data_IF_287137802647
#
_entry.id   IF_287137802647
#
_cell.length_a   1.000
_cell.length_b   1.000
_cell.length_c   1.000
_cell.angle_alpha   90.00
_cell.angle_beta   90.00
_cell.angle_gamma   90.00
#
_symmetry.space_group_name_H-M   'P 1'
#
loop_
_entity.id
_entity.type
_entity.pdbx_description
1 polymer ?
#
# COMPACT_ATOMS: atom_id res chain seq x y z
N UNK A 1 -1.15 3.11 -13.08
CA UNK A 1 -1.77 1.77 -13.86
C UNK A 1 -2.28 0.98 -12.37
N UNK A 2 -3.71 0.76 -12.37
CA UNK A 2 -4.43 0.36 -11.48
C UNK A 2 -4.52 -1.35 -12.23
N UNK A 3 -4.23 -2.35 -12.09
CA UNK A 3 -4.48 -3.45 -12.37
C UNK A 3 -5.70 -4.28 -11.09
N UNK A 4 -6.46 -4.91 -12.38
CA UNK A 4 -7.37 -5.55 -11.92
C UNK A 4 -7.00 -6.55 -11.21
N UNK A 5 -6.96 -6.51 -9.70
CA UNK A 5 -6.54 -8.18 -8.69
C UNK A 5 -7.09 -9.63 -9.31
N UNK A 6 -7.36 -10.45 -10.20
CA UNK A 6 -7.64 -11.50 -10.40
C UNK A 6 -6.76 -12.79 -9.80
N UNK A 7 -7.76 -13.56 -9.70
CA UNK A 7 -6.70 -14.88 -9.21
C UNK A 7 -5.43 -15.34 -9.35
N UNK A 8 -5.32 -14.61 -10.81
CA UNK A 8 -4.05 -14.85 -11.53
C UNK A 8 -2.95 -14.02 -11.33
N UNK A 9 -3.07 -13.05 -10.59
CA UNK A 9 -2.43 -11.51 -10.09
C UNK A 9 -1.44 -12.22 -9.20
N UNK A 10 -0.15 -12.70 -9.86
CA UNK A 10 1.12 -13.20 -8.74
C UNK A 10 1.56 -12.03 -7.74
N UNK A 11 0.72 -12.08 -6.72
CA UNK A 11 0.98 -10.66 -5.51
C UNK A 11 2.65 -11.10 -5.00
N UNK A 12 3.04 -12.28 -5.12
CA UNK A 12 4.78 -12.39 -4.71
C UNK A 12 5.78 -11.96 -5.70
N UNK A 13 5.17 -11.51 -6.63
CA UNK A 13 5.50 -10.77 -7.90
C UNK A 13 5.76 -9.08 -7.33
N UNK A 14 5.12 -8.58 -6.65
CA UNK A 14 4.83 -7.36 -6.77
C UNK A 14 5.58 -6.58 -6.16
N UNK A 15 6.49 -5.53 -6.85
CA UNK A 15 8.07 -4.58 -6.61
C UNK A 15 7.40 -3.80 -5.55
N UNK A 16 6.34 -2.90 -5.85
CA UNK A 16 6.07 -2.05 -4.97
C UNK A 16 5.93 -2.81 -3.16
N UNK A 17 5.17 -4.15 -2.98
CA UNK A 17 4.91 -4.47 -1.86
C UNK A 17 6.25 -5.49 -1.72
N UNK A 18 7.23 -6.03 -2.60
CA UNK A 18 8.12 -6.51 -1.86
C UNK A 18 9.14 -4.87 -1.64
N UNK A 19 9.71 -4.13 -1.89
CA UNK A 19 10.21 -2.89 -1.66
C UNK A 19 9.56 -2.68 -0.15
N UNK A 20 8.17 -2.01 -0.01
CA UNK A 20 7.66 -2.12 1.15
C UNK A 20 8.07 -2.22 2.76
N UNK A 21 7.84 -4.02 2.17
CA UNK A 21 8.26 -5.23 3.64
C UNK A 21 9.96 -5.50 3.60
N UNK A 22 10.80 -5.02 2.58
CA UNK A 22 12.29 -4.84 2.53
C UNK A 22 12.91 -4.35 3.72
N UNK A 23 14.16 -4.50 3.59
CA UNK A 23 15.03 -4.50 5.14
C UNK A 23 15.79 -3.04 4.55
N UNK A 24 15.39 -2.44 3.41
CA UNK A 24 16.15 -1.30 3.22
C UNK A 24 14.58 0.01 3.05
N UNK A 25 15.53 0.96 4.55
CA UNK A 25 14.38 2.05 4.48
C UNK A 25 14.28 2.97 3.87
N UNK A 26 12.72 3.17 3.45
CA UNK A 26 12.23 4.26 2.57
C UNK A 26 11.96 5.75 3.20
N UNK A 27 12.24 6.56 2.84
CA UNK A 27 12.33 8.43 2.71
C UNK A 27 11.01 8.50 3.21
N UNK A 28 10.28 9.11 3.75
CA UNK A 28 9.18 9.62 4.23
C UNK A 28 8.64 10.41 2.51
N UNK A 29 9.68 11.26 1.95
CA UNK A 29 9.89 12.22 0.70
C UNK A 29 9.80 11.36 -0.70
N UNK A 30 10.02 9.73 -0.99
CA UNK A 30 10.42 9.13 -1.66
C UNK A 30 9.20 8.83 -2.44
N UNK A 31 9.70 9.06 -4.00
CA UNK A 31 8.55 8.98 -5.11
C UNK A 31 7.63 7.66 -4.91
N UNK A 32 8.40 6.40 -4.34
CA UNK A 32 7.81 5.46 -4.14
C UNK A 32 6.26 5.27 -3.47
N UNK A 33 5.88 6.15 -2.45
CA UNK A 33 5.00 6.39 -1.92
C UNK A 33 3.49 7.04 -2.90
N UNK A 34 4.13 7.27 -4.01
CA UNK A 34 3.03 8.05 -5.05
C UNK A 34 2.56 6.83 -5.81
N UNK A 35 3.55 5.64 -6.12
CA UNK A 35 3.33 4.66 -7.10
C UNK A 35 2.59 3.54 -6.26
N UNK A 36 2.74 3.51 -4.73
CA UNK A 36 2.20 2.64 -3.44
C UNK A 36 0.47 3.04 -3.53
N UNK A 37 0.34 4.68 -3.31
CA UNK A 37 -0.49 4.98 -2.92
C UNK A 37 -1.35 5.10 -3.93
N UNK A 38 -0.99 5.07 -4.95
CA UNK A 38 -1.74 5.28 -6.44
C UNK A 38 -2.14 3.39 -7.25
N UNK A 39 -2.09 2.83 -6.19
CA UNK A 39 -2.22 1.60 -6.63
C UNK A 39 -3.55 1.12 -6.47
N UNK A 40 -4.51 0.47 -7.14
CA UNK A 40 -5.79 0.73 -7.13
C UNK A 40 -5.77 -0.62 -7.24
N UNK A 41 -6.68 -1.31 -5.74
CA UNK A 41 -6.70 -3.05 -5.82
C UNK A 41 -8.32 -3.03 -5.83
N UNK A 42 -8.28 -3.80 -7.50
CA UNK A 42 -10.06 -4.13 -7.55
C UNK A 42 -9.98 -5.50 -7.31
N UNK A 43 -10.46 -5.91 -6.00
CA UNK A 43 -10.86 -7.18 -5.73
C UNK A 43 -12.34 -7.55 -5.89
N UNK A 44 -13.20 -8.23 -6.43
CA UNK A 44 -14.62 -8.38 -6.12
C UNK A 44 -15.02 -8.96 -5.15
N UNK A 45 -15.71 -7.96 -4.10
CA UNK A 45 -16.08 -8.60 -3.09
C UNK A 45 -17.50 -9.17 -2.87
N UNK A 46 -17.68 -9.45 -4.06
CA UNK A 46 -18.91 -10.98 -4.40
C UNK A 46 -18.25 -12.03 -4.45
N UNK A 47 -17.02 -12.78 -4.93
CA UNK A 47 -16.31 -14.00 -4.81
C UNK A 47 -15.22 -13.78 -3.64
N UNK A 48 -15.94 -14.61 -2.62
CA UNK A 48 -15.29 -14.42 -1.13
C UNK A 48 -14.31 -15.64 -1.11
N UNK A 49 -13.99 -16.61 -1.99
CA UNK A 49 -13.19 -17.20 -2.75
C UNK A 49 -11.81 -16.46 -2.56
N UNK A 50 -11.74 -15.68 -3.75
CA UNK A 50 -10.80 -14.97 -4.49
C UNK A 50 -10.43 -13.91 -3.15
N UNK A 51 -11.04 -13.26 -2.53
CA UNK A 51 -10.95 -12.24 -1.63
C UNK A 51 -10.28 -12.94 -0.60
N UNK A 52 -10.45 -14.47 -0.22
CA UNK A 52 -9.75 -14.93 0.68
C UNK A 52 -8.20 -15.38 0.10
N UNK A 53 -8.59 -15.75 -1.13
CA UNK A 53 -6.81 -16.29 -1.55
C UNK A 53 -6.05 -15.28 -1.59
N UNK A 54 -6.60 -13.64 -2.19
CA UNK A 54 -6.06 -12.68 -1.73
C UNK A 54 -5.49 -12.10 -0.54
N UNK A 55 -6.14 -12.16 0.76
CA UNK A 55 -5.71 -12.33 2.11
C UNK A 55 -4.63 -13.11 2.13
N UNK A 56 -4.81 -14.48 1.97
CA UNK A 56 -3.48 -15.62 2.79
C UNK A 56 -2.16 -14.96 1.77
N UNK A 57 -2.15 -14.51 0.68
CA UNK A 57 -1.27 -14.44 -0.43
C UNK A 57 -0.88 -12.86 0.20
N UNK A 58 -1.72 -12.00 1.06
CA UNK A 58 -0.45 -10.75 1.78
C UNK A 58 -0.12 -10.85 3.24
N UNK A 59 -0.31 -12.42 3.61
CA UNK A 59 -0.25 -12.78 4.85
C UNK A 59 1.39 -12.79 4.62
N UNK A 60 2.32 -12.91 4.15
CA UNK A 60 3.48 -13.44 4.09
C UNK A 60 4.73 -11.70 3.83
N UNK A 61 3.81 -11.25 3.07
CA UNK A 61 4.24 -9.52 3.18
C UNK A 61 3.99 -8.66 4.28
N UNK A 62 2.61 -9.00 5.27
CA UNK A 62 2.44 -8.15 6.38
C UNK A 62 3.49 -8.75 7.63
N UNK A 63 3.33 -10.04 7.54
CA UNK A 63 4.82 -10.64 8.63
C UNK A 63 6.22 -9.85 8.31
N UNK A 64 6.34 -9.79 7.07
CA UNK A 64 7.65 -9.85 6.70
C UNK A 64 7.77 -8.19 7.11
N UNK A 65 6.71 -7.09 6.65
CA UNK A 65 6.45 -5.82 7.10
C UNK A 65 7.31 -5.78 8.77
N UNK A 66 6.29 -6.47 9.43
CA UNK A 66 6.16 -6.39 10.99
C UNK A 66 7.70 -6.59 11.87
N UNK A 67 8.20 -7.86 10.93
CA UNK A 67 9.73 -8.62 10.89
C UNK A 67 10.67 -6.98 11.10
N UNK A 68 10.59 -6.81 9.61
CA UNK A 68 11.88 -5.52 8.87
C UNK A 68 11.13 -4.62 9.79
N UNK A 69 10.70 -4.30 10.62
CA UNK A 69 10.12 -2.26 10.94
C UNK A 69 11.11 -1.81 12.20
N UNK A 70 11.91 -2.94 12.02
CA UNK A 70 12.86 -2.54 13.75
C UNK A 70 14.12 -1.98 12.66
N UNK A 71 14.60 -2.57 11.21
CA UNK A 71 15.68 -2.10 10.49
C UNK A 71 15.11 -1.09 9.73
N UNK A 72 14.25 -1.45 9.00
CA UNK A 72 13.54 -0.30 7.69
C UNK A 72 12.62 0.86 8.15
N UNK A 73 11.89 0.76 9.68
CA UNK A 73 11.45 1.89 9.98
C UNK A 73 9.79 2.05 8.28
N UNK A 74 9.90 0.99 7.74
CA UNK A 74 8.88 1.28 6.73
C UNK A 74 7.64 1.44 7.22
N UNK A 75 7.12 0.67 8.19
CA UNK A 75 5.79 0.79 8.48
C UNK A 75 5.10 2.16 9.54
N UNK A 76 6.43 2.52 10.24
CA UNK A 76 6.33 3.96 10.93
C UNK A 76 6.19 5.20 10.09
N UNK A 77 7.27 5.02 8.59
CA UNK A 77 6.99 5.97 7.70
C UNK A 77 6.05 5.87 6.73
N UNK A 78 5.29 4.67 6.33
CA UNK A 78 3.83 4.71 5.51
C UNK A 78 2.76 4.91 6.40
N UNK A 79 2.71 5.01 7.85
CA UNK A 79 1.82 5.58 8.72
C UNK A 79 2.15 7.39 8.78
N UNK A 80 3.08 7.88 8.71
CA UNK A 80 3.01 9.45 8.82
C UNK A 80 2.86 9.98 6.99
N UNK A 81 3.61 9.05 5.91
CA UNK A 81 2.82 9.67 4.70
C UNK A 81 1.48 9.20 4.44
N UNK A 82 0.76 8.32 5.29
CA UNK A 82 -0.41 8.47 4.71
C UNK A 82 -1.38 9.11 5.76
N UNK A 83 -1.07 9.77 7.02
CA UNK A 83 -1.41 10.97 7.30
C UNK A 83 -0.99 12.10 6.78
N UNK A 84 -0.13 12.30 6.41
CA UNK A 84 0.34 13.15 5.51
C UNK A 84 -0.74 13.83 4.56
N UNK A 85 -0.94 12.44 3.89
CA UNK A 85 -1.40 12.62 2.77
C UNK A 85 -2.79 12.77 2.97
N UNK A 86 -3.46 11.86 4.04
CA UNK A 86 -5.09 11.88 4.47
C UNK A 86 -5.36 13.51 4.39
N UNK A 87 -4.34 14.60 5.37
CA UNK A 87 -4.85 15.38 5.76
C UNK A 87 -4.80 16.68 4.83
N UNK A 88 -3.45 15.98 3.45
CA UNK A 88 -3.66 17.38 2.46
C UNK A 88 -4.76 17.12 1.75
N UNK A 89 -5.39 15.50 1.55
CA UNK A 89 -6.46 15.92 0.75
C UNK A 89 -7.78 16.44 1.20
N UNK A 90 -8.21 16.48 2.90
CA UNK A 90 -9.22 16.88 3.36
C UNK A 90 -8.54 18.56 3.15
N UNK A 91 -7.85 19.14 3.35
CA UNK A 91 -7.29 20.60 3.08
C UNK A 91 -7.90 21.29 1.67
N UNK A 92 -7.28 20.49 0.60
CA UNK A 92 -7.79 20.78 -0.71
C UNK A 92 -9.32 20.49 -1.23
N UNK A 93 -9.86 19.55 -0.42
CA UNK A 93 -11.40 19.57 -0.66
C UNK A 93 -12.06 20.63 0.34
N UNK A 94 -11.39 20.95 1.29
CA UNK A 94 -12.04 22.22 1.85
C UNK A 94 -11.54 23.79 0.97
N UNK A 95 -10.85 23.92 0.13
CA UNK A 95 -10.48 25.11 0.04
C UNK A 95 -11.16 24.59 -1.84
N UNK A 96 -11.36 23.41 -2.50
CA UNK A 96 -12.75 23.71 -3.83
C UNK A 96 -13.81 24.12 -3.28
N UNK A 97 -14.35 23.54 -2.18
CA UNK A 97 -15.50 24.50 -1.40
C UNK A 97 -15.80 25.74 -1.58
N UNK A 98 -14.86 26.32 -1.10
CA UNK A 98 -14.86 28.18 -1.38
C UNK A 98 -14.42 28.99 -2.41
N UNK A 99 -14.16 28.35 -3.82
CA UNK A 99 -13.64 28.98 -4.72
C UNK A 99 -15.02 28.40 -5.84
#
# INVERSE_FOLDING_TARGET
>A
MGGRISSETNIAENLPLKRLTGEEAISDNDPFWNTLLSFNLKIDDYDTAEARAFDESLNDFLQSLMYNTQTSGNFAAFIRVFLRRSTELKTSEQYEKWT
#
